data_IF_409723822618
#
_entry.id   IF_409723822618
#
_cell.length_a   1.000
_cell.length_b   1.000
_cell.length_c   1.000
_cell.angle_alpha   90.00
_cell.angle_beta   90.00
_cell.angle_gamma   90.00
#
_symmetry.space_group_name_H-M   'P 1'
#
loop_
_entity.id
_entity.type
_entity.pdbx_description
1 polymer ?
#
# COMPACT_ATOMS: atom_id res chain seq x y z
N UNK A 1 3.89 22.91 -6.98
CA UNK A 1 3.33 21.27 -5.71
C UNK A 1 4.30 21.01 -6.69
N UNK A 2 4.93 19.90 -5.84
CA UNK A 2 5.96 18.67 -6.46
C UNK A 2 4.80 17.62 -6.37
N UNK A 3 4.51 17.07 -7.07
CA UNK A 3 4.50 15.18 -7.58
C UNK A 3 5.36 14.22 -7.94
N UNK A 4 5.30 13.17 -7.17
CA UNK A 4 5.71 11.91 -7.57
C UNK A 4 5.06 10.97 -7.59
N UNK A 5 5.57 9.62 -8.00
CA UNK A 5 4.85 8.51 -8.37
C UNK A 5 5.02 7.18 -7.44
N UNK A 6 3.82 6.66 -7.20
CA UNK A 6 4.42 5.36 -6.38
C UNK A 6 3.28 4.14 -6.90
N UNK A 7 2.97 3.13 -6.08
CA UNK A 7 2.47 2.11 -6.43
C UNK A 7 0.92 1.97 -5.07
N UNK A 8 -0.08 1.18 -5.24
CA UNK A 8 -0.62 1.29 -4.43
C UNK A 8 -1.64 -0.43 -4.54
N UNK A 9 -1.70 -1.09 -3.71
CA UNK A 9 -2.80 -1.92 -3.95
C UNK A 9 -4.40 -1.71 -3.11
N UNK A 10 -5.30 -1.77 -4.17
CA UNK A 10 -6.64 -1.57 -4.08
C UNK A 10 -7.98 -3.18 -4.36
N UNK A 11 -8.62 -3.01 -3.76
CA UNK A 11 -9.56 -3.54 -4.16
C UNK A 11 -10.41 -3.53 -5.25
N UNK A 12 -10.53 -4.36 -6.53
CA UNK A 12 -11.40 -3.88 -7.35
C UNK A 12 -12.59 -4.61 -7.40
N UNK A 13 -14.21 -3.91 -7.72
CA UNK A 13 -15.37 -4.36 -7.34
C UNK A 13 -15.80 -4.64 -8.68
N UNK A 14 -16.87 -5.27 -8.99
CA UNK A 14 -17.45 -6.20 -10.45
C UNK A 14 -17.50 -4.84 -10.66
N UNK A 15 -17.80 -3.43 -10.59
CA UNK A 15 -18.40 -2.63 -11.07
C UNK A 15 -17.07 -2.05 -11.62
N UNK A 16 -15.71 -2.60 -11.36
CA UNK A 16 -14.26 -1.73 -11.64
C UNK A 16 -14.32 -0.58 -10.70
N UNK A 17 -14.68 -0.40 -9.78
CA UNK A 17 -14.49 0.94 -8.62
C UNK A 17 -13.48 0.23 -7.60
N UNK A 18 -12.69 1.05 -7.57
CA UNK A 18 -11.88 1.03 -6.61
C UNK A 18 -11.79 1.04 -4.96
N UNK A 19 -11.77 0.26 -3.99
CA UNK A 19 -11.83 0.29 -2.34
C UNK A 19 -10.10 0.40 -1.91
N UNK A 20 -9.75 1.18 -0.50
CA UNK A 20 -8.77 1.22 -0.04
C UNK A 20 -9.33 -0.64 0.71
N UNK A 21 -7.87 -0.85 0.87
CA UNK A 21 -7.96 -2.34 1.40
C UNK A 21 -8.83 -2.94 3.01
N UNK A 22 -8.11 -2.06 3.81
CA UNK A 22 -8.18 -1.97 5.34
C UNK A 22 -9.02 -0.87 6.05
N UNK A 23 -8.68 0.34 5.58
CA UNK A 23 -8.93 2.02 6.29
C UNK A 23 -9.77 2.75 4.91
N UNK A 24 -10.97 3.14 5.33
CA UNK A 24 -11.77 3.72 4.08
C UNK A 24 -12.50 2.67 3.18
N UNK A 25 -12.56 1.41 3.71
CA UNK A 25 -13.08 0.40 2.22
C UNK A 25 -14.25 0.45 2.15
N UNK A 26 -15.17 1.29 3.20
CA UNK A 26 -16.61 1.89 2.60
C UNK A 26 -16.58 2.80 1.75
N UNK A 27 -15.77 3.58 1.26
CA UNK A 27 -15.52 4.36 0.14
C UNK A 27 -14.84 4.46 -1.32
N UNK A 28 -15.28 4.58 -2.61
CA UNK A 28 -14.55 4.81 -3.69
C UNK A 28 -13.46 5.64 -3.55
N UNK A 29 -12.55 4.89 -3.82
CA UNK A 29 -11.13 5.57 -4.64
C UNK A 29 -11.51 6.16 -6.05
N UNK A 30 -11.99 7.70 -6.33
CA UNK A 30 -11.97 7.46 -7.40
C UNK A 30 -11.12 7.74 -8.25
N UNK A 31 -10.70 7.18 -9.93
CA UNK A 31 -9.82 7.48 -11.12
C UNK A 31 -9.39 9.18 -10.90
N UNK A 32 -8.25 9.48 -10.88
CA UNK A 32 -7.72 10.74 -11.48
C UNK A 32 -7.85 12.24 -11.08
N UNK A 33 -8.50 11.51 -9.86
CA UNK A 33 -8.73 13.03 -8.33
C UNK A 33 -7.76 12.50 -7.10
N UNK A 34 -8.21 14.35 -6.80
CA UNK A 34 -6.95 14.12 -5.67
C UNK A 34 -8.05 13.59 -4.39
N UNK A 35 -7.70 12.49 -3.88
CA UNK A 35 -8.13 12.22 -2.37
C UNK A 35 -7.21 12.33 -1.33
N UNK A 36 -7.74 13.14 -0.14
CA UNK A 36 -7.37 13.00 1.42
C UNK A 36 -7.07 12.11 1.93
N UNK A 37 -6.23 12.04 2.17
CA UNK A 37 -5.93 10.62 3.80
C UNK A 37 -7.08 10.71 4.80
N UNK A 38 -7.81 9.67 5.07
CA UNK A 38 -8.93 9.69 6.18
C UNK A 38 -8.54 9.97 7.66
N UNK A 39 -8.49 10.47 8.77
CA UNK A 39 -8.90 10.67 10.03
C UNK A 39 -9.07 9.24 10.45
N UNK A 40 -8.87 8.29 11.12
CA UNK A 40 -9.43 6.93 11.31
C UNK A 40 -9.15 6.88 12.62
N UNK A 41 -11.03 6.32 13.56
CA UNK A 41 -10.21 6.02 14.95
C UNK A 41 -9.06 5.04 15.11
N UNK A 42 -8.94 4.64 15.88
CA UNK A 42 -7.63 3.66 16.55
C UNK A 42 -8.25 2.41 16.20
N UNK A 43 -8.28 1.17 15.57
CA UNK A 43 -8.49 -0.09 15.38
C UNK A 43 -7.31 -0.86 16.28
N UNK A 44 -7.91 -1.52 17.00
CA UNK A 44 -7.35 -2.85 17.73
C UNK A 44 -6.22 -3.54 16.51
N UNK A 45 -4.97 -3.69 16.66
CA UNK A 45 -4.40 -4.70 16.11
C UNK A 45 -3.83 -4.07 14.63
N UNK A 46 -3.83 -2.73 14.40
CA UNK A 46 -3.44 -1.90 13.78
C UNK A 46 -2.69 -1.29 14.71
N UNK A 47 -1.27 -0.55 13.38
CA UNK A 47 -0.82 0.65 14.00
C UNK A 47 -1.28 1.60 13.42
N UNK A 48 -1.89 2.75 14.34
CA UNK A 48 -2.44 4.07 13.55
C UNK A 48 -1.21 4.93 13.16
N UNK A 49 -1.36 4.99 11.88
CA UNK A 49 -0.69 5.41 11.26
C UNK A 49 -1.26 6.40 10.23
N UNK A 50 -2.28 7.97 10.32
CA UNK A 50 -2.56 8.10 9.52
C UNK A 50 -2.17 8.64 7.83
N UNK A 51 -2.88 8.50 6.94
CA UNK A 51 -2.31 8.54 5.52
C UNK A 51 -2.23 7.62 4.74
N UNK A 52 -1.99 7.99 3.38
CA UNK A 52 -1.88 7.01 2.17
C UNK A 52 -0.80 6.53 2.64
N UNK A 53 -0.94 4.66 2.48
CA UNK A 53 0.33 4.04 2.49
C UNK A 53 0.38 3.47 0.58
N UNK A 54 2.16 4.16 0.49
CA UNK A 54 2.62 3.78 -0.84
C UNK A 54 3.58 3.10 -1.21
N UNK A 55 3.53 2.01 -1.97
CA UNK A 55 4.85 1.40 -2.78
C UNK A 55 5.67 2.17 -3.19
N UNK A 56 6.95 3.15 -2.71
CA UNK A 56 7.44 3.88 -3.39
C UNK A 56 8.39 3.44 -4.36
N UNK A 57 8.62 2.62 -4.95
CA UNK A 57 9.50 1.86 -6.03
C UNK A 57 8.78 0.55 -6.26
N UNK A 58 7.81 -0.51 -6.11
CA UNK A 58 7.73 -1.61 -5.87
C UNK A 58 5.78 -2.00 -6.21
N UNK A 59 5.40 -2.34 -7.21
CA UNK A 59 3.99 -2.81 -7.12
C UNK A 59 4.05 -3.89 -6.47
N UNK A 60 4.73 -4.44 -4.98
CA UNK A 60 4.61 -5.46 -4.49
C UNK A 60 4.39 -5.45 -3.08
N UNK A 61 3.43 -6.07 -2.44
CA UNK A 61 3.52 -6.53 -1.23
C UNK A 61 3.44 -8.15 -0.83
N UNK A 62 4.28 -9.10 -0.67
CA UNK A 62 4.07 -10.04 -0.50
C UNK A 62 3.55 -10.57 1.17
N UNK A 63 3.58 -9.94 1.91
CA UNK A 63 2.92 -10.35 3.15
C UNK A 63 1.19 -9.83 2.68
N UNK A 64 0.71 -9.73 1.91
CA UNK A 64 -0.57 -9.59 1.33
C UNK A 64 -1.05 -10.75 0.34
N UNK A 65 0.01 -11.41 0.41
CA UNK A 65 -0.40 -12.37 -0.46
C UNK A 65 -1.31 -13.71 -0.07
N UNK A 66 -2.18 -13.97 -1.04
CA UNK A 66 -2.94 -15.71 -0.46
C UNK A 66 -2.01 -17.06 -0.72
N UNK A 67 -1.89 -17.75 0.22
CA UNK A 67 -1.66 -19.09 -0.05
C UNK A 67 -0.76 -19.43 -1.61
N UNK A 68 -1.86 -19.45 -2.28
CA UNK A 68 -1.58 -19.79 -4.08
C UNK A 68 -0.15 -18.42 -4.02
N UNK A 69 0.19 -17.18 -3.60
CA UNK A 69 0.99 -16.68 -4.23
C UNK A 69 0.45 -15.36 -4.85
N UNK A 70 -1.26 -14.96 -5.18
CA UNK A 70 -1.74 -13.85 -5.66
C UNK A 70 -2.17 -12.98 -4.83
N UNK A 71 -2.40 -12.24 -5.10
CA UNK A 71 -3.09 -11.04 -4.27
C UNK A 71 -4.92 -10.78 -4.33
N UNK A 72 -5.09 -12.04 -3.51
CA UNK A 72 -6.43 -12.14 -3.73
C UNK A 72 -7.23 -11.51 -2.39
N UNK A 73 -8.76 -11.06 -2.85
CA UNK A 73 -9.41 -10.74 -1.62
C UNK A 73 -9.38 -12.01 -0.26
N UNK A 74 -8.98 -11.74 0.71
CA UNK A 74 -8.82 -12.56 2.31
C UNK A 74 -10.26 -13.27 2.30
N UNK A 75 -11.36 -12.72 2.18
CA UNK A 75 -12.74 -12.25 2.44
C UNK A 75 -13.46 -13.80 1.70
N UNK A 76 -13.10 -14.64 0.69
CA UNK A 76 -13.03 -15.85 -0.49
C UNK A 76 -14.35 -14.77 -1.16
N UNK A 77 -14.61 -13.22 -1.14
CA UNK A 77 -15.35 -12.69 -2.03
C UNK A 77 -14.65 -12.40 -3.35
N UNK A 78 -15.87 -12.06 -4.57
CA UNK A 78 -14.86 -12.33 -5.81
C UNK A 78 -14.53 -10.69 -6.42
N UNK A 79 -13.77 -10.61 -4.97
CA UNK A 79 -13.41 -9.27 -5.42
C UNK A 79 -11.72 -9.61 -5.47
N UNK A 80 -11.35 -8.64 -6.60
CA UNK A 80 -9.93 -8.69 -6.86
C UNK A 80 -9.05 -7.79 -6.35
N UNK A 81 -8.16 -8.41 -6.17
CA UNK A 81 -6.82 -7.08 -5.37
C UNK A 81 -6.19 -6.50 -6.65
N UNK A 82 -5.97 -5.46 -6.93
CA UNK A 82 -5.16 -4.80 -8.43
C UNK A 82 -3.95 -3.49 -7.64
N UNK A 83 -3.35 -3.89 -8.53
CA UNK A 83 -2.00 -3.01 -8.21
C UNK A 83 -2.22 -1.51 -9.32
N UNK A 84 -2.52 -0.45 -8.99
CA UNK A 84 -2.44 0.94 -8.96
C UNK A 84 -1.02 1.98 -9.42
N UNK A 85 -0.50 2.62 -9.93
CA UNK A 85 -0.16 3.55 -9.96
C UNK A 85 -0.98 4.60 -9.97
N UNK A 86 -0.56 5.28 -8.42
CA UNK A 86 -0.76 6.42 -7.96
C UNK A 86 0.44 8.09 -7.72
N UNK A 87 -0.06 8.76 -7.77
CA UNK A 87 0.87 10.14 -7.56
C UNK A 87 0.53 10.65 -6.39
N UNK A 88 1.62 10.85 -5.90
CA UNK A 88 1.32 11.81 -4.38
C UNK A 88 1.94 13.21 -4.28
N UNK A 89 1.53 13.94 -3.72
CA UNK A 89 1.97 15.59 -3.65
C UNK A 89 2.91 14.79 -2.47
N UNK A 90 4.43 15.97 -2.58
CA UNK A 90 5.38 15.92 -2.25
C UNK A 90 6.21 17.07 -1.64
N UNK A 91 5.44 17.86 -1.52
CA UNK A 91 5.95 19.31 -1.07
C UNK A 91 6.66 19.87 0.14
N UNK A 92 6.79 18.52 1.14
CA UNK A 92 7.19 18.31 2.31
C UNK A 92 8.05 17.29 2.69
N UNK A 93 8.67 16.80 2.70
CA UNK A 93 9.52 15.49 3.69
C UNK A 93 9.36 15.79 5.27
N UNK A 94 8.66 14.86 5.76
CA UNK A 94 8.58 14.76 6.75
C UNK A 94 9.56 13.82 7.73
N UNK A 95 9.79 13.17 6.62
CA UNK A 95 10.91 11.89 7.21
C UNK A 95 11.76 11.98 8.78
N UNK A 96 12.67 13.55 8.75
CA UNK A 96 13.33 13.28 9.91
C UNK A 96 12.46 13.83 11.25
N UNK A 97 11.59 14.40 11.10
CA UNK A 97 10.64 15.20 12.07
C UNK A 97 10.05 14.09 12.75
N UNK A 98 9.18 13.00 11.76
CA UNK A 98 8.61 11.57 12.03
C UNK A 98 9.75 11.28 12.90
N UNK A 99 10.54 10.79 12.79
CA UNK A 99 11.92 10.02 13.26
C UNK A 99 11.88 10.64 14.89
N UNK A 100 11.88 11.57 14.95
CA UNK A 100 11.71 12.26 16.55
C UNK A 100 10.36 12.26 17.38
N UNK A 101 9.41 11.69 16.28
CA UNK A 101 7.76 11.15 17.27
C UNK A 101 8.50 9.81 18.09
N UNK A 102 7.35 9.92 19.14
CA UNK A 102 7.27 8.50 19.83
C UNK A 102 7.06 7.42 19.43
N UNK A 103 6.31 7.67 18.30
CA UNK A 103 5.84 6.73 17.66
C UNK A 103 5.97 6.32 15.99
N UNK A 104 7.49 7.41 16.11
CA UNK A 104 7.71 7.07 14.57
C UNK A 104 6.68 7.52 13.20
N UNK A 105 5.81 8.33 13.55
CA UNK A 105 4.66 8.57 12.55
C UNK A 105 3.77 9.63 13.77
N UNK A 106 3.40 10.50 12.38
CA UNK A 106 1.82 11.19 13.06
C UNK A 106 1.05 10.49 13.53
N UNK A 107 0.40 10.82 14.73
CA UNK A 107 -0.96 10.38 14.73
C UNK A 107 -2.13 11.10 14.81
N UNK A 108 -1.70 12.64 14.02
CA UNK A 108 -2.82 13.11 13.64
C UNK A 108 -2.93 13.21 11.94
N UNK A 109 -3.29 13.85 11.44
CA UNK A 109 -2.84 14.00 9.88
C UNK A 109 -2.05 14.68 9.31
N UNK A 110 -1.31 14.68 8.43
CA UNK A 110 0.13 14.61 8.14
C UNK A 110 -0.85 16.35 7.95
N UNK A 111 0.23 17.38 7.73
CA UNK A 111 0.31 18.68 7.13
C UNK A 111 -0.24 18.49 5.62
N UNK A 112 -1.10 19.58 4.95
CA UNK A 112 -1.30 19.39 3.68
C UNK A 112 0.15 19.57 2.58
N UNK A 113 0.15 18.78 1.70
CA UNK A 113 0.80 18.54 1.02
C UNK A 113 2.36 17.79 1.44
N UNK A 114 2.33 16.87 2.33
CA UNK A 114 3.34 16.26 3.54
C UNK A 114 3.37 14.57 2.87
N UNK A 115 4.60 14.35 3.39
CA UNK A 115 4.76 12.82 3.06
C UNK A 115 6.27 12.72 4.16
N UNK A 116 6.03 10.64 4.29
CA UNK A 116 7.24 10.67 5.14
C UNK A 116 7.60 9.33 4.36
N UNK A 117 9.13 8.97 4.64
CA UNK A 117 9.35 7.62 4.23
C UNK A 117 9.48 7.05 5.15
N UNK A 118 9.13 5.05 5.24
CA UNK A 118 8.71 4.75 6.52
C UNK A 118 9.11 3.53 5.67
N UNK A 119 9.85 2.68 6.92
CA UNK A 119 10.40 1.30 6.46
C UNK A 119 10.20 0.48 7.68
N UNK A 120 9.86 -0.61 7.32
CA UNK A 120 9.29 -1.84 7.78
C UNK A 120 10.69 -2.66 8.32
N UNK A 121 10.62 -2.98 9.74
CA UNK A 121 11.42 -4.01 10.65
C UNK A 121 11.72 -5.63 9.49
N UNK A 122 12.80 -5.67 8.86
CA UNK A 122 13.01 -6.73 8.21
C UNK A 122 13.41 -6.98 6.84
N UNK A 123 12.01 -5.65 6.49
CA UNK A 123 12.28 -5.36 4.77
C UNK A 123 13.09 -4.37 4.27
N UNK A 124 14.01 -4.59 3.33
CA UNK A 124 14.88 -3.42 2.43
C UNK A 124 13.60 -2.27 1.81
N UNK A 125 12.46 -2.15 1.89
CA UNK A 125 11.44 -1.93 1.20
C UNK A 125 11.10 -0.30 1.26
N UNK A 126 11.17 0.47 0.80
CA UNK A 126 10.94 1.93 1.01
C UNK A 126 9.07 2.08 0.93
N UNK A 127 8.38 2.74 1.83
CA UNK A 127 6.94 3.21 1.94
C UNK A 127 7.13 4.20 1.89
N UNK A 128 6.17 5.24 1.40
CA UNK A 128 5.55 6.60 1.76
C UNK A 128 4.51 6.77 2.63
N UNK A 129 4.31 7.38 3.59
CA UNK A 129 3.07 7.70 3.84
C UNK A 129 2.55 9.13 3.35
N UNK A 130 1.71 9.33 2.73
CA UNK A 130 1.51 10.62 2.23
C UNK A 130 -0.11 11.29 2.77
N UNK A 131 -0.49 12.24 2.56
CA UNK A 131 -1.48 13.23 3.21
C UNK A 131 -2.27 13.03 2.09
N UNK A 132 -2.17 12.98 0.68
CA UNK A 132 -2.91 12.87 -0.69
C UNK A 132 -2.42 11.91 -2.07
N UNK A 133 -3.18 11.13 -2.48
CA UNK A 133 -2.98 10.55 -3.64
C UNK A 133 -4.35 11.03 -4.10
N UNK A 134 -3.61 10.67 -6.00
CA UNK A 134 -4.82 10.70 -6.95
C UNK A 134 -4.42 9.16 -7.57
N UNK A 135 -5.14 8.44 -8.29
CA UNK A 135 -4.54 6.90 -8.79
C UNK A 135 -4.93 7.11 -9.84
N UNK A 136 -3.76 7.17 -11.26
CA UNK A 136 -3.63 7.50 -12.09
C UNK A 136 -3.93 5.93 -13.38
N UNK A 137 -3.52 4.90 -12.92
CA UNK A 137 -3.78 4.00 -13.57
C UNK A 137 -4.07 2.47 -13.09
N UNK A 138 -4.77 1.74 -13.35
CA UNK A 138 -4.79 0.34 -13.13
C UNK A 138 -3.93 -0.31 -14.00
N UNK A 139 -2.91 -1.33 -13.35
CA UNK A 139 -1.86 -2.20 -13.81
C UNK A 139 -2.28 -3.60 -13.89
N UNK A 140 -2.35 -3.60 -15.17
CA UNK A 140 -2.18 -5.04 -15.92
C UNK A 140 -1.26 -6.09 -15.44
N UNK A 141 -1.09 -7.11 -15.44
CA UNK A 141 -0.50 -8.08 -14.08
C UNK A 141 1.03 -8.16 -15.28
N UNK A 142 0.42 -8.21 -16.42
CA UNK A 142 2.38 -7.76 -17.84
C UNK A 142 2.56 -6.58 -17.04
N UNK A 143 2.16 -5.68 -17.06
CA UNK A 143 2.94 -4.28 -16.60
C UNK A 143 3.18 -4.59 -15.27
N UNK A 144 2.64 -4.68 -14.27
CA UNK A 144 3.44 -5.21 -12.81
C UNK A 144 4.81 -5.79 -12.58
N UNK A 145 4.60 -6.97 -13.70
CA UNK A 145 5.58 -8.15 -14.27
C UNK A 145 6.97 -7.65 -14.70
N UNK A 146 6.37 -6.43 -15.44
CA UNK A 146 7.44 -5.61 -16.00
C UNK A 146 8.15 -4.82 -15.26
N UNK A 147 7.57 -4.03 -14.67
CA UNK A 147 7.83 -3.05 -13.23
C UNK A 147 9.09 -3.64 -12.59
N UNK A 148 8.20 -5.05 -12.26
CA UNK A 148 9.50 -5.46 -10.74
C UNK A 148 10.98 -6.07 -11.52
N UNK A 149 10.59 -6.43 -13.31
CA UNK A 149 11.56 -7.11 -13.81
C UNK A 149 12.95 -6.26 -14.18
N UNK A 150 12.10 -5.16 -14.13
CA UNK A 150 13.28 -3.91 -14.71
C UNK A 150 13.75 -3.27 -13.35
N UNK A 151 13.45 -3.23 -12.23
CA UNK A 151 13.88 -2.90 -10.48
C UNK A 151 14.97 -4.14 -10.17
N UNK A 152 14.99 -5.69 -11.15
CA UNK A 152 16.08 -6.76 -10.63
C UNK A 152 15.27 -7.16 -9.73
N UNK A 153 13.74 -7.10 -8.95
CA UNK A 153 13.12 -7.96 -8.05
C UNK A 153 12.39 -8.79 -8.27
N UNK A 154 13.27 -9.96 -7.40
CA UNK A 154 12.48 -11.20 -7.72
C UNK A 154 11.27 -11.80 -6.74
N UNK A 155 10.34 -11.15 -7.02
CA UNK A 155 8.88 -11.53 -6.09
C UNK A 155 8.71 -12.67 -5.54
N UNK A 156 9.07 -14.06 -6.41
CA UNK A 156 8.44 -15.30 -5.78
C UNK A 156 9.55 -15.49 -4.43
N UNK A 157 11.04 -15.28 -4.62
CA UNK A 157 11.92 -14.96 -3.63
C UNK A 157 11.78 -14.34 -2.54
N UNK A 158 11.13 -12.87 -2.41
CA UNK A 158 10.62 -12.63 -1.89
C UNK A 158 9.35 -12.60 -0.59
N UNK A 159 8.40 -13.30 -1.63
CA UNK A 159 7.57 -13.54 -1.44
C UNK A 159 7.52 -15.21 -0.31
N UNK A 160 8.90 -15.68 -0.60
CA UNK A 160 8.61 -17.29 -0.17
C UNK A 160 8.66 -17.49 1.39
N UNK A 161 9.38 -16.64 2.41
CA UNK A 161 9.41 -16.80 3.97
C UNK A 161 7.97 -16.49 4.22
N UNK A 162 7.07 -15.43 3.52
CA UNK A 162 5.47 -15.51 3.91
C UNK A 162 4.72 -16.35 3.51
N UNK A 163 4.77 -17.21 2.49
CA UNK A 163 4.09 -18.18 2.00
C UNK A 163 4.39 -19.92 2.27
N UNK A 164 5.49 -20.00 3.02
CA UNK A 164 6.00 -20.75 3.82
C UNK A 164 5.07 -20.88 4.91
N UNK A 165 5.29 -19.66 5.99
CA UNK A 165 4.82 -19.29 7.22
C UNK A 165 3.03 -19.35 7.11
N UNK A 166 2.75 -18.87 5.87
CA UNK A 166 1.25 -19.29 5.69
C UNK A 166 0.93 -20.78 5.81
N UNK A 167 1.49 -21.82 4.99
CA UNK A 167 1.30 -22.73 4.46
C UNK A 167 1.28 -23.93 6.03
N UNK A 168 2.21 -23.46 6.66
CA UNK A 168 3.10 -24.14 8.36
C UNK A 168 1.59 -23.84 9.22
N UNK A 169 0.75 -22.99 9.55
CA UNK A 169 -0.14 -22.63 9.90
C UNK A 169 -1.49 -23.13 9.77
N UNK A 170 -1.74 -23.57 7.93
CA UNK A 170 -2.34 -24.04 7.54
C UNK A 170 -2.34 -25.98 7.99
N UNK A 171 -1.08 -26.04 8.34
CA UNK A 171 -1.00 -27.68 8.35
C UNK A 171 -1.47 -27.87 9.80
N UNK A 172 -1.38 -27.04 10.57
CA UNK A 172 -1.81 -26.82 12.21
C UNK A 172 -3.02 -27.20 12.31
N UNK A 173 -3.64 -26.50 11.62
CA UNK A 173 -5.22 -26.10 11.97
C UNK A 173 -5.63 -27.41 11.28
#
# INVERSE_FOLDING_TARGET
>A
MKIMTGYKLFEMRDDGKLFPLFIGKKEETPMNEWVMAEIVEYHPGFAHRPGWHIGANLPSACWLMSADGTYKSQRGKKFKRVWCEVEYVADKDYTDEVMQLPKKCFTDRLPDGGYYNFRESGENRLWIIADRIRVTRILTEDERQHILHEANYDEDAAAKPYLDAIKKRMKIS
#
